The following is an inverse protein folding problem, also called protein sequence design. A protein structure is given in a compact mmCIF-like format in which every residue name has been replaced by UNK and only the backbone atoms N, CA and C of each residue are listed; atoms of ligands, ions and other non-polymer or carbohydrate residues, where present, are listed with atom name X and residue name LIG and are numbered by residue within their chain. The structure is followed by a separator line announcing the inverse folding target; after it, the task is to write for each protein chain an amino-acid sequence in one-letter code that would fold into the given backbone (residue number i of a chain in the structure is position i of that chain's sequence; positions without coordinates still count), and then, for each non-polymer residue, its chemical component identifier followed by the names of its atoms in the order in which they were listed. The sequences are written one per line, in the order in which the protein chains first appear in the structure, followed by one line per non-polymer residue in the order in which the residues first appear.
data_IF_399446894373
#
_entry.id   IF_399446894373
#
_cell.length_a   1.000
_cell.length_b   1.000
_cell.length_c   1.000
_cell.angle_alpha   90.00
_cell.angle_beta   90.00
_cell.angle_gamma   90.00
#
_symmetry.space_group_name_H-M   'P 1'
#
loop_
_entity.id
_entity.type
_entity.pdbx_description
1 polymer ?
#
# COMPACT_ATOMS: atom_id res chain seq x y z
N UNK A 1 87.61 32.83 -22.22
CA UNK A 1 86.18 32.87 -21.97
C UNK A 1 85.97 34.08 -21.25
N UNK A 2 86.75 34.89 -21.46
CA UNK A 2 86.18 36.75 -21.99
C UNK A 2 84.85 36.96 -21.29
N UNK A 3 85.66 38.22 -20.81
CA UNK A 3 84.89 39.80 -20.80
C UNK A 3 83.44 39.73 -19.68
N UNK A 4 83.32 40.29 -18.43
CA UNK A 4 83.15 42.19 -18.48
C UNK A 4 81.43 42.31 -18.70
N UNK A 5 80.74 43.01 -17.99
CA UNK A 5 81.40 44.19 -16.60
C UNK A 5 79.45 44.71 -16.06
N UNK A 6 79.79 45.48 -15.34
CA UNK A 6 78.98 45.93 -14.24
C UNK A 6 77.48 46.55 -14.61
N UNK A 7 76.39 46.95 -13.45
CA UNK A 7 75.55 47.80 -13.37
C UNK A 7 74.11 47.53 -12.88
N UNK A 8 73.49 47.77 -11.32
CA UNK A 8 73.38 48.74 -10.84
C UNK A 8 72.08 49.42 -10.66
N UNK A 9 71.08 49.35 -9.58
CA UNK A 9 69.81 49.90 -9.16
C UNK A 9 68.95 50.55 -10.15
N UNK A 10 67.47 50.03 -9.77
CA UNK A 10 66.25 51.31 -9.20
C UNK A 10 65.66 50.29 -9.10
N UNK A 11 64.80 50.88 -7.46
CA UNK A 11 63.62 51.71 -7.15
C UNK A 11 62.26 51.50 -7.65
N UNK A 12 60.95 51.62 -6.49
CA UNK A 12 60.58 52.19 -5.61
C UNK A 12 59.00 51.30 -5.76
N UNK A 13 59.19 51.93 -3.82
CA UNK A 13 57.76 52.42 -3.19
C UNK A 13 56.55 51.80 -3.78
N UNK A 14 56.00 50.83 -2.83
CA UNK A 14 54.40 50.93 -1.62
C UNK A 14 53.44 50.66 -2.53
N UNK A 15 52.65 49.97 -1.63
CA UNK A 15 51.48 50.54 -1.10
C UNK A 15 50.89 49.48 0.16
N UNK A 16 50.52 50.37 1.09
CA UNK A 16 49.93 50.54 2.35
C UNK A 16 48.87 49.89 2.22
N UNK A 17 47.92 49.19 2.84
CA UNK A 17 46.27 49.38 3.41
C UNK A 17 45.16 49.95 2.60
N UNK A 18 44.02 49.48 2.45
CA UNK A 18 43.04 50.42 2.41
C UNK A 18 41.66 49.61 2.23
N UNK A 19 40.93 49.46 3.29
CA UNK A 19 39.48 48.80 3.73
C UNK A 19 38.61 49.75 3.25
N UNK A 20 37.53 48.71 2.13
CA UNK A 20 36.14 49.24 2.04
C UNK A 20 35.67 48.02 1.13
N UNK A 21 34.21 47.68 0.79
CA UNK A 21 33.22 47.56 1.77
C UNK A 21 32.29 46.64 1.08
N UNK A 22 31.08 46.36 2.18
CA UNK A 22 30.05 45.56 1.46
C UNK A 22 29.88 45.08 0.19
N UNK A 23 29.63 43.78 -0.38
CA UNK A 23 28.17 43.49 -0.54
C UNK A 23 27.89 41.42 -0.27
N UNK A 24 27.05 41.38 0.83
CA UNK A 24 26.44 39.97 0.86
C UNK A 24 25.84 39.43 -0.64
N UNK A 25 27.05 39.38 -1.59
CA UNK A 25 26.16 38.30 -2.52
C UNK A 25 25.85 37.11 -1.79
N UNK A 26 24.54 37.21 -1.57
CA UNK A 26 23.44 36.16 -1.27
C UNK A 26 23.77 35.56 -3.14
N UNK A 27 24.68 34.22 -2.40
CA UNK A 27 24.47 33.20 -3.60
C UNK A 27 22.92 32.48 -2.93
N UNK A 28 21.48 32.86 -4.18
CA UNK A 28 20.65 32.67 -3.98
C UNK A 28 20.55 31.18 -5.24
N UNK A 29 21.30 29.84 -4.65
CA UNK A 29 20.77 28.97 -5.37
C UNK A 29 19.39 28.80 -5.65
N UNK A 30 19.02 29.16 -6.64
CA UNK A 30 18.21 29.50 -7.83
C UNK A 30 17.96 27.72 -7.60
N UNK A 31 17.49 27.31 -7.12
CA UNK A 31 17.14 25.78 -7.71
C UNK A 31 16.32 26.03 -9.18
N UNK A 32 17.11 25.20 -10.08
CA UNK A 32 16.33 25.63 -11.59
C UNK A 32 15.19 24.24 -11.50
N UNK A 33 14.01 25.22 -11.58
CA UNK A 33 13.36 24.58 -11.46
C UNK A 33 12.91 23.99 -12.73
N UNK A 34 12.70 22.47 -12.65
CA UNK A 34 12.64 21.45 -14.08
C UNK A 34 11.59 21.83 -14.84
N UNK A 35 11.79 21.45 -16.03
CA UNK A 35 10.55 21.39 -16.73
C UNK A 35 9.42 20.63 -16.61
N UNK A 36 9.43 19.77 -15.56
CA UNK A 36 8.38 19.25 -14.81
C UNK A 36 7.62 19.83 -14.24
N UNK A 37 6.49 19.20 -13.99
CA UNK A 37 5.72 19.55 -13.06
C UNK A 37 5.32 18.47 -11.62
N UNK A 38 5.30 19.32 -10.70
CA UNK A 38 5.15 18.66 -9.27
C UNK A 38 3.82 18.70 -8.29
N UNK A 39 3.50 17.73 -8.36
CA UNK A 39 2.43 17.89 -7.28
C UNK A 39 2.68 16.95 -6.36
N UNK A 40 1.59 18.07 -4.97
CA UNK A 40 1.86 17.76 -3.80
C UNK A 40 -0.07 16.99 -3.30
N UNK A 41 0.19 16.73 -1.88
CA UNK A 41 -1.25 16.22 -0.95
C UNK A 41 -0.85 17.06 0.50
N UNK A 42 -2.11 17.45 0.93
CA UNK A 42 -2.16 18.34 1.99
C UNK A 42 -3.53 17.45 2.57
N UNK A 43 -3.34 16.89 4.23
CA UNK A 43 -2.79 16.54 4.60
C UNK A 43 -2.01 15.31 3.92
N UNK A 44 -0.77 14.94 4.87
CA UNK A 44 0.47 13.74 3.78
C UNK A 44 -0.13 12.66 5.18
N UNK A 45 -1.00 12.48 5.84
CA UNK A 45 -1.38 11.66 6.84
C UNK A 45 -2.85 12.15 6.87
N UNK A 46 -3.93 10.85 6.94
CA UNK A 46 -5.09 10.63 7.36
C UNK A 46 -5.58 9.35 8.68
N UNK A 47 -6.53 9.29 8.90
CA UNK A 47 -6.99 7.95 9.74
C UNK A 47 -7.94 7.49 8.99
N UNK A 48 -7.69 6.06 9.25
CA UNK A 48 -8.76 5.13 8.20
C UNK A 48 -10.15 5.67 9.22
N UNK A 49 -11.02 5.42 8.47
CA UNK A 49 -12.97 5.81 8.75
C UNK A 49 -13.00 7.26 8.49
N UNK A 50 -11.89 8.32 8.40
CA UNK A 50 -12.05 9.52 9.12
C UNK A 50 -12.72 10.64 7.88
N UNK A 51 -13.31 11.35 7.92
CA UNK A 51 -13.56 12.17 6.74
C UNK A 51 -12.64 13.85 6.51
N UNK A 52 -12.05 13.36 5.27
CA UNK A 52 -10.69 14.00 5.20
C UNK A 52 -11.26 15.64 4.02
N UNK A 53 -10.29 16.74 4.04
CA UNK A 53 -10.59 17.77 3.61
C UNK A 53 -8.86 17.79 2.50
N UNK A 54 -8.77 17.23 0.95
CA UNK A 54 -7.69 17.23 0.74
C UNK A 54 -7.26 19.12 -0.51
N UNK A 55 -5.70 18.81 0.18
CA UNK A 55 -5.30 20.02 -0.79
C UNK A 55 -4.70 19.70 -1.77
N UNK A 56 -4.75 19.15 -2.87
CA UNK A 56 -3.60 18.84 -3.40
C UNK A 56 -3.13 20.12 -4.45
N UNK A 57 -2.08 20.26 -4.81
CA UNK A 57 -1.08 21.23 -5.49
C UNK A 57 -0.43 21.13 -6.66
N UNK A 58 -0.78 21.69 -8.18
CA UNK A 58 0.22 20.75 -9.16
C UNK A 58 0.91 22.51 -9.31
N UNK A 59 2.06 22.25 -8.96
CA UNK A 59 2.94 23.40 -9.28
C UNK A 59 4.35 23.24 -10.25
N UNK A 60 3.82 23.96 -11.93
CA UNK A 60 4.52 23.79 -12.84
C UNK A 60 5.83 24.14 -12.74
N UNK A 61 6.88 23.43 -13.51
CA UNK A 61 8.21 23.81 -13.54
C UNK A 61 8.13 25.37 -14.59
N UNK A 62 9.62 25.24 -15.57
CA UNK A 62 9.92 26.34 -16.24
C UNK A 62 8.65 26.39 -17.63
N UNK A 63 8.13 25.12 -17.87
CA UNK A 63 7.18 25.34 -19.22
C UNK A 63 6.07 25.75 -19.02
N UNK A 64 5.63 26.16 -17.97
CA UNK A 64 4.09 26.96 -17.90
C UNK A 64 2.95 26.21 -18.50
N UNK A 65 1.85 26.51 -18.47
CA UNK A 65 0.68 25.54 -18.97
C UNK A 65 -0.25 26.64 -19.82
N UNK A 66 -0.68 25.78 -21.11
CA UNK A 66 -1.75 26.91 -21.81
C UNK A 66 -3.20 26.60 -21.61
N UNK A 67 -4.00 27.20 -22.20
CA UNK A 67 -5.35 26.98 -21.96
C UNK A 67 -5.98 25.54 -22.80
N UNK A 68 -6.42 24.39 -21.92
CA UNK A 68 -6.59 23.07 -22.84
C UNK A 68 -5.37 22.49 -21.59
N UNK A 69 -4.26 22.60 -21.02
CA UNK A 69 -3.54 22.00 -20.34
C UNK A 69 -3.96 21.96 -18.94
N UNK A 70 -3.54 20.86 -18.02
CA UNK A 70 -4.22 20.60 -17.00
C UNK A 70 -3.81 19.36 -16.05
N UNK A 71 -4.33 19.18 -15.18
CA UNK A 71 -4.05 17.88 -14.42
C UNK A 71 -5.15 16.81 -14.21
N UNK A 72 -4.57 15.63 -14.44
CA UNK A 72 -5.67 14.45 -13.91
C UNK A 72 -4.99 13.78 -12.32
N UNK A 73 -6.19 13.40 -11.20
CA UNK A 73 -5.39 12.16 -10.79
C UNK A 73 -6.27 11.61 -10.15
N UNK A 74 -5.71 10.22 -9.74
CA UNK A 74 -6.92 9.25 -9.40
C UNK A 74 -6.96 8.83 -8.01
N UNK A 75 -8.32 9.14 -7.42
CA UNK A 75 -8.65 8.52 -6.00
C UNK A 75 -9.04 6.94 -5.99
N UNK A 76 -8.72 5.97 -4.70
CA UNK A 76 -9.42 4.71 -4.68
C UNK A 76 -11.07 5.11 -4.50
N UNK A 77 -11.75 4.64 -5.00
CA UNK A 77 -13.25 4.96 -5.38
C UNK A 77 -14.06 3.73 -4.31
N UNK A 78 -15.18 3.91 -3.63
CA UNK A 78 -15.87 2.90 -3.15
C UNK A 78 -16.83 2.24 -4.14
N UNK A 79 -16.89 0.81 -4.23
CA UNK A 79 -17.56 0.34 -5.23
C UNK A 79 -18.76 -0.27 -4.51
N UNK A 80 -20.28 -0.72 -5.12
CA UNK A 80 -21.18 -0.86 -4.59
C UNK A 80 -21.38 -2.12 -3.49
N UNK A 81 -20.23 -2.82 -3.69
CA UNK A 81 -19.87 -4.19 -3.32
C UNK A 81 -18.77 -3.68 -2.06
N UNK A 82 -18.36 -2.92 -2.42
CA UNK A 82 -17.05 -2.50 -1.53
C UNK A 82 -17.37 -0.90 -0.34
N UNK A 83 -18.55 -0.85 -0.84
CA UNK A 83 -18.78 0.42 -0.11
C UNK A 83 -17.93 0.85 0.64
N UNK A 84 -17.92 0.04 2.19
CA UNK A 84 -17.12 0.61 2.77
C UNK A 84 -15.82 0.65 3.15
N UNK A 85 -14.84 0.70 2.13
CA UNK A 85 -13.17 0.21 2.22
C UNK A 85 -12.25 1.43 1.69
N UNK A 86 -13.09 1.95 0.47
CA UNK A 86 -11.72 3.19 -0.17
C UNK A 86 -12.73 4.63 -0.33
N UNK A 87 -12.39 5.71 -0.49
CA UNK A 87 -12.88 7.10 -0.96
C UNK A 87 -14.18 6.99 -1.36
N UNK A 88 -14.80 8.41 -1.17
CA UNK A 88 -16.08 8.73 -1.69
C UNK A 88 -15.60 9.08 -3.12
N UNK A 89 -17.02 8.77 -3.84
CA UNK A 89 -16.56 9.28 -5.38
C UNK A 89 -16.63 10.81 -5.95
N UNK A 90 -15.77 11.25 -6.42
CA UNK A 90 -15.33 12.32 -6.71
C UNK A 90 -17.24 13.28 -7.50
N UNK A 91 -17.09 14.59 -7.20
CA UNK A 91 -18.21 15.20 -7.42
C UNK A 91 -18.25 16.38 -7.33
N UNK A 92 -18.97 17.55 -8.48
CA UNK A 92 -18.82 18.98 -8.82
C UNK A 92 -19.90 19.51 -7.94
N UNK A 93 -21.27 18.69 -8.10
CA UNK A 93 -22.35 19.14 -7.57
C UNK A 93 -23.36 19.85 -6.07
N UNK A 94 -22.58 18.74 -5.27
CA UNK A 94 -22.81 19.28 -4.17
C UNK A 94 -21.85 20.00 -3.36
N UNK A 95 -21.58 21.05 -2.81
CA UNK A 95 -20.86 21.34 -2.09
C UNK A 95 -20.59 20.84 -0.57
N UNK A 96 -21.93 20.69 0.18
CA UNK A 96 -21.68 20.31 1.39
C UNK A 96 -21.79 18.76 1.36
N UNK A 97 -21.93 18.14 0.32
CA UNK A 97 -21.71 16.46 0.15
C UNK A 97 -20.38 15.79 -0.50
N UNK A 98 -20.37 14.84 0.49
CA UNK A 98 -19.38 13.95 0.43
C UNK A 98 -18.86 13.80 -1.26
N UNK A 99 -17.35 13.64 -1.44
CA UNK A 99 -16.89 13.46 -2.74
C UNK A 99 -16.56 15.31 -3.06
N UNK A 100 -16.63 16.07 -2.54
CA UNK A 100 -17.14 17.47 -3.55
C UNK A 100 -15.59 18.04 -3.79
N UNK A 101 -15.26 18.42 -5.01
CA UNK A 101 -14.28 18.64 -5.71
C UNK A 101 -14.20 20.30 -6.42
N UNK A 102 -13.19 20.92 -5.19
CA UNK A 102 -13.56 22.25 -6.24
C UNK A 102 -11.91 22.49 -6.81
N UNK A 103 -11.65 23.24 -7.95
CA UNK A 103 -10.09 23.58 -8.28
C UNK A 103 -10.38 25.25 -8.79
N UNK A 104 -8.92 26.07 -8.61
CA UNK A 104 -8.43 27.42 -8.95
C UNK A 104 -6.92 27.33 -9.51
N UNK A 105 -6.81 28.34 -9.76
CA UNK A 105 -5.56 28.95 -10.68
C UNK A 105 -4.63 29.67 -10.14
N UNK A 106 -3.77 29.64 -9.72
CA UNK A 106 -3.02 31.01 -8.52
C UNK A 106 -3.07 32.44 -9.70
N UNK A 107 -3.09 32.63 -10.97
CA UNK A 107 -3.53 33.59 -11.83
C UNK A 107 -5.25 33.83 -11.93
N UNK A 108 -6.05 33.35 -10.73
CA UNK A 108 -7.32 33.20 -11.67
C UNK A 108 -7.82 32.88 -12.74
N UNK A 109 -6.76 32.32 -13.58
CA UNK A 109 -7.26 31.66 -14.49
C UNK A 109 -8.60 30.87 -14.18
N UNK A 110 -9.69 30.79 -15.35
CA UNK A 110 -10.63 29.51 -15.03
C UNK A 110 -10.29 27.80 -15.16
N UNK A 111 -11.09 27.24 -13.50
CA UNK A 111 -10.31 25.85 -14.09
C UNK A 111 -11.94 24.96 -14.31
N UNK A 112 -11.90 24.15 -15.43
CA UNK A 112 -13.21 23.48 -15.55
C UNK A 112 -12.70 21.92 -14.75
N UNK A 113 -13.49 21.04 -13.82
CA UNK A 113 -13.30 20.26 -13.20
C UNK A 113 -14.09 19.13 -14.06
N UNK A 114 -13.82 17.42 -14.54
CA UNK A 114 -14.83 16.48 -15.13
C UNK A 114 -14.18 15.32 -14.13
N UNK A 115 -14.97 14.28 -13.77
CA UNK A 115 -14.75 12.93 -13.60
C UNK A 115 -15.11 12.10 -14.25
N UNK A 116 -14.10 11.08 -14.29
CA UNK A 116 -14.24 10.11 -15.49
C UNK A 116 -13.42 8.39 -14.60
N UNK A 117 -13.07 7.81 -15.62
CA UNK A 117 -12.70 6.23 -14.96
C UNK A 117 -13.43 5.56 -14.19
N UNK A 118 -12.95 4.54 -14.02
CA UNK A 118 -13.48 3.58 -12.84
C UNK A 118 -14.68 4.15 -11.61
N UNK A 119 -16.19 4.54 -11.90
CA UNK A 119 -17.10 4.72 -11.26
C UNK A 119 -16.77 6.29 -10.85
N UNK A 120 -15.90 7.56 -11.60
CA UNK A 120 -15.66 8.52 -11.40
C UNK A 120 -14.66 8.75 -10.46
N UNK A 121 -13.59 7.87 -10.16
CA UNK A 121 -12.32 7.98 -9.39
C UNK A 121 -11.39 9.00 -10.02
N UNK A 122 -11.21 9.70 -11.61
CA UNK A 122 -10.17 9.92 -12.15
C UNK A 122 -11.12 11.83 -11.94
N UNK A 123 -10.15 12.61 -11.48
CA UNK A 123 -10.25 13.98 -11.47
C UNK A 123 -9.62 14.38 -12.24
N UNK A 124 -10.27 15.63 -13.46
CA UNK A 124 -9.46 16.31 -13.69
C UNK A 124 -10.04 17.16 -14.03
N UNK A 125 -8.95 18.51 -14.29
CA UNK A 125 -9.30 20.30 -13.81
C UNK A 125 -8.19 20.44 -14.82
N UNK A 126 -9.00 21.27 -15.97
CA UNK A 126 -8.29 21.64 -17.15
C UNK A 126 -8.68 23.35 -17.53
N UNK A 127 -7.42 23.78 -17.46
CA UNK A 127 -7.28 25.64 -17.52
C UNK A 127 -7.86 25.91 -19.15
N UNK A 128 -8.87 26.97 -19.06
CA UNK A 128 -9.79 27.12 -20.11
C UNK A 128 -9.70 28.63 -20.78
N UNK A 129 -9.03 29.58 -20.09
CA UNK A 129 -9.16 31.02 -19.97
C UNK A 129 -7.90 31.65 -21.00
N UNK A 130 -6.94 31.63 -19.83
CA UNK A 130 -5.32 32.12 -19.95
C UNK A 130 -4.40 31.16 -19.48
N UNK A 131 -3.48 31.14 -19.93
CA UNK A 131 -2.04 30.47 -19.23
C UNK A 131 -1.85 30.40 -18.01
N UNK A 132 -1.15 29.51 -17.73
CA UNK A 132 -0.42 29.59 -16.56
C UNK A 132 1.27 29.99 -16.40
N UNK A 133 1.71 31.15 -16.10
CA UNK A 133 2.82 31.36 -16.09
C UNK A 133 4.18 29.97 -15.35
N UNK A 134 5.44 30.11 -16.01
CA UNK A 134 6.21 29.01 -15.30
C UNK A 134 5.73 29.13 -13.52
N UNK A 135 6.03 28.48 -12.92
CA UNK A 135 5.95 28.38 -11.41
C UNK A 135 4.19 28.98 -10.98
N UNK A 136 3.63 28.76 -12.19
CA UNK A 136 1.81 28.52 -11.38
C UNK A 136 1.56 26.74 -10.94
N UNK A 137 0.33 27.93 -10.00
CA UNK A 137 -0.36 26.36 -9.15
C UNK A 137 -1.92 26.51 -9.94
N UNK A 138 -2.31 25.14 -10.01
CA UNK A 138 -3.90 24.73 -10.10
C UNK A 138 -3.77 23.99 -8.63
N UNK A 139 -4.61 24.45 -7.89
CA UNK A 139 -4.88 24.35 -6.24
C UNK A 139 -6.02 23.34 -7.02
N UNK A 140 -6.53 22.29 -5.89
CA UNK A 140 -7.74 21.56 -6.25
C UNK A 140 -7.83 21.00 -5.10
N UNK A 141 -9.44 21.30 -4.09
CA UNK A 141 -9.95 20.75 -3.15
C UNK A 141 -10.63 19.24 -3.07
N UNK A 142 -10.95 18.48 -2.20
CA UNK A 142 -11.65 17.26 -2.41
C UNK A 142 -11.88 17.21 -1.16
N UNK A 143 -12.87 16.63 -0.94
CA UNK A 143 -13.92 16.54 0.63
C UNK A 143 -14.62 15.11 0.68
N UNK A 144 -13.98 14.27 1.39
CA UNK A 144 -14.70 12.85 1.47
C UNK A 144 -14.37 12.16 2.58
N UNK A 145 -14.31 10.79 2.69
CA UNK A 145 -14.24 9.57 3.87
C UNK A 145 -13.01 9.17 3.34
N UNK A 146 -12.15 8.77 4.06
CA UNK A 146 -10.97 7.57 3.81
C UNK A 146 -11.77 6.53 4.37
N UNK A 147 -12.23 5.33 4.02
CA UNK A 147 -13.07 4.35 4.42
C UNK A 147 -12.32 3.76 5.91
N UNK A 148 -11.46 2.77 5.39
CA UNK A 148 -10.91 1.50 5.98
C UNK A 148 -9.73 0.65 5.75
N UNK A 149 -9.11 1.02 4.91
CA UNK A 149 -7.92 0.40 4.80
C UNK A 149 -6.58 1.44 4.87
N UNK A 150 -5.46 0.72 6.08
CA UNK A 150 -4.20 1.40 6.51
C UNK A 150 -3.24 0.70 4.99
N UNK A 151 -2.85 2.05 4.32
CA UNK A 151 -1.40 1.79 3.62
C UNK A 151 -1.08 3.34 2.95
N UNK A 152 0.21 3.28 2.70
CA UNK A 152 0.93 4.22 1.82
C UNK A 152 0.35 4.17 0.32
N UNK A 153 -0.52 5.66 0.39
CA UNK A 153 -1.55 5.91 -0.65
C UNK A 153 -0.81 7.05 -1.37
N UNK A 154 -0.30 6.29 -2.67
CA UNK A 154 0.35 6.99 -3.68
C UNK A 154 -1.01 7.31 -4.44
N UNK A 155 -0.90 8.99 -4.76
CA UNK A 155 -2.48 9.43 -5.89
C UNK A 155 -1.91 9.58 -7.27
N UNK A 156 -2.31 8.54 -8.15
CA UNK A 156 -1.32 8.41 -9.16
C UNK A 156 -1.81 9.77 -10.19
N UNK A 157 -1.13 10.51 -10.38
CA UNK A 157 -0.72 12.24 -11.57
C UNK A 157 -0.58 12.20 -12.62
N UNK A 158 -1.17 12.58 -13.77
CA UNK A 158 -0.46 12.88 -14.45
C UNK A 158 -1.09 14.51 -15.10
N UNK A 159 -0.26 15.32 -15.96
CA UNK A 159 -0.46 16.57 -16.87
C UNK A 159 0.30 16.66 -18.38
N UNK A 160 -0.50 17.81 -18.15
CA UNK A 160 -0.05 18.27 -20.13
C UNK A 160 0.11 19.84 -19.76
N UNK A 161 0.57 20.07 -21.35
CA UNK A 161 0.67 22.01 -21.18
C UNK A 161 -0.56 22.65 -21.94
N UNK A 162 -1.32 21.73 -22.91
CA UNK A 162 -2.07 22.04 -23.85
C UNK A 162 -2.91 20.80 -24.08
N UNK A 163 -3.82 21.32 -24.96
CA UNK A 163 -5.03 20.16 -25.18
C UNK A 163 -3.90 19.43 -26.25
N UNK A 164 -3.22 20.32 -27.11
CA UNK A 164 -2.39 18.97 -28.06
C UNK A 164 -1.46 18.07 -27.34
N UNK A 165 -1.53 18.21 -26.01
CA UNK A 165 -0.02 17.53 -25.58
C UNK A 165 -0.65 16.38 -25.02
N UNK A 166 -0.21 15.30 -24.74
CA UNK A 166 -0.21 13.65 -24.35
C UNK A 166 -0.01 13.95 -22.49
N UNK A 167 -1.21 13.67 -22.04
CA UNK A 167 -0.78 13.16 -20.72
C UNK A 167 0.67 12.44 -20.30
N UNK A 168 1.62 12.78 -19.42
CA UNK A 168 2.30 13.07 -18.81
C UNK A 168 2.80 12.70 -17.33
N UNK A 169 2.88 11.53 -16.70
CA UNK A 169 3.49 11.16 -15.30
C UNK A 169 3.96 12.36 -14.66
N UNK A 170 3.36 12.53 -13.59
CA UNK A 170 4.46 13.75 -12.75
C UNK A 170 5.47 12.45 -12.35
N UNK A 171 6.42 13.30 -12.27
CA UNK A 171 8.01 12.27 -11.94
C UNK A 171 7.96 11.74 -10.12
N UNK A 172 7.45 12.16 -9.74
CA UNK A 172 7.22 11.09 -8.04
C UNK A 172 5.42 11.85 -8.12
N UNK A 173 4.78 10.91 -7.61
CA UNK A 173 3.51 10.76 -7.10
C UNK A 173 3.60 11.73 -5.40
N UNK A 174 2.21 12.34 -5.00
CA UNK A 174 2.01 12.62 -4.08
C UNK A 174 1.72 11.87 -3.24
N UNK A 175 2.31 11.38 -1.76
CA UNK A 175 1.66 10.31 -1.37
C UNK A 175 1.23 10.81 -0.03
N UNK A 176 0.13 9.84 0.78
CA UNK A 176 -0.15 9.91 1.80
C UNK A 176 -0.54 8.60 2.89
N UNK A 177 -0.04 8.94 4.46
CA UNK A 177 -0.07 7.83 4.84
C UNK A 177 -1.61 7.46 5.46
N UNK A 178 -2.33 6.73 5.10
CA UNK A 178 -3.49 6.23 5.86
C UNK A 178 -3.15 5.35 7.52
N UNK A 179 -3.53 5.81 8.13
CA UNK A 179 -3.37 5.44 9.86
C UNK A 179 -4.45 5.05 10.23
N UNK A 180 -4.07 3.97 10.96
CA UNK A 180 -5.09 2.54 12.09
C UNK A 180 -6.11 3.88 12.86
N UNK A 181 -7.42 3.09 12.94
CA UNK A 181 -7.79 3.84 14.45
C UNK A 181 -6.88 3.04 15.90
N UNK A 182 -7.83 3.14 16.76
CA UNK A 182 -7.29 2.60 18.31
C UNK A 182 -7.53 1.18 18.08
N UNK A 183 -7.02 0.28 18.72
CA UNK A 183 -7.33 -0.87 19.05
C UNK A 183 -8.74 -1.25 19.39
N UNK A 184 -9.36 -2.00 18.50
CA UNK A 184 -10.91 -2.42 19.16
C UNK A 184 -10.96 -3.92 19.02
N UNK A 185 -9.82 -5.19 18.11
CA UNK A 185 -9.81 -5.95 18.20
C UNK A 185 -8.28 -6.93 18.64
N UNK A 186 -8.14 -7.46 19.25
CA UNK A 186 -6.87 -8.80 20.61
C UNK A 186 -7.18 -9.97 19.45
N UNK A 187 -6.26 -10.27 18.32
CA UNK A 187 -6.55 -11.49 17.91
C UNK A 187 -4.74 -12.57 18.84
N UNK A 188 -5.64 -13.40 19.11
CA UNK A 188 -3.99 -14.07 19.89
C UNK A 188 -4.10 -15.71 18.54
N UNK A 189 -3.05 -15.67 18.70
CA UNK A 189 -2.64 -17.06 17.60
C UNK A 189 -1.75 -17.81 18.07
N UNK A 190 -1.92 -19.26 18.34
CA UNK A 190 -1.25 -20.46 19.04
C UNK A 190 -1.50 -21.42 18.22
N UNK A 191 -0.43 -22.32 18.12
CA UNK A 191 -0.24 -23.49 17.05
C UNK A 191 -1.70 -24.40 17.68
N UNK A 192 -2.40 -24.60 16.76
CA UNK A 192 -3.52 -25.91 17.13
C UNK A 192 -3.21 -27.16 17.55
N UNK A 193 -2.03 -27.46 17.52
CA UNK A 193 -1.10 -28.91 17.93
C UNK A 193 -0.53 -28.81 18.71
N UNK A 194 0.21 -29.29 19.94
CA UNK A 194 1.19 -29.60 20.53
C UNK A 194 1.48 -30.83 20.92
N UNK A 195 2.89 -31.21 21.31
CA UNK A 195 2.99 -32.08 22.32
C UNK A 195 3.11 -31.63 23.70
N UNK A 196 2.63 -32.40 24.85
CA UNK A 196 3.29 -32.04 25.77
C UNK A 196 4.62 -31.41 26.13
N UNK A 197 4.75 -30.38 27.25
CA UNK A 197 6.08 -29.49 27.10
C UNK A 197 6.57 -29.23 25.79
N UNK A 198 6.12 -29.49 24.74
CA UNK A 198 6.27 -28.28 23.63
C UNK A 198 6.79 -27.31 23.59
N UNK A 199 7.63 -26.56 23.25
CA UNK A 199 7.87 -25.06 22.97
C UNK A 199 7.35 -24.75 22.07
N UNK A 200 6.47 -23.55 22.51
CA UNK A 200 5.92 -22.54 20.76
C UNK A 200 5.82 -20.97 20.92
N UNK A 201 5.75 -20.64 19.80
CA UNK A 201 5.19 -19.21 20.13
C UNK A 201 3.60 -18.84 19.68
N UNK A 202 3.70 -17.44 20.86
CA UNK A 202 2.38 -17.17 20.94
C UNK A 202 2.26 -15.68 20.33
N UNK A 203 1.44 -15.20 19.36
CA UNK A 203 1.13 -13.79 18.74
C UNK A 203 0.28 -13.31 19.48
N UNK A 204 0.44 -12.35 19.65
CA UNK A 204 -0.53 -11.19 19.66
C UNK A 204 -1.20 -10.19 18.48
N UNK A 205 -1.73 -9.63 18.75
CA UNK A 205 -1.83 -8.63 17.37
C UNK A 205 -3.15 -7.67 17.90
N UNK A 206 -2.96 -6.68 17.48
CA UNK A 206 -3.96 -5.67 17.68
C UNK A 206 -4.02 -4.97 16.43
N UNK A 207 -5.41 -5.08 16.40
CA UNK A 207 -6.22 -4.27 15.26
C UNK A 207 -7.07 -3.57 15.62
N UNK A 208 -7.71 -2.15 14.81
CA UNK A 208 -8.56 -1.48 14.50
C UNK A 208 -9.59 -2.46 14.51
N UNK A 209 -10.92 -1.57 14.25
CA UNK A 209 -12.41 -2.38 14.09
C UNK A 209 -12.49 -2.62 12.36
N UNK A 210 -11.70 -2.18 11.99
CA UNK A 210 -11.45 -2.46 10.24
C UNK A 210 -10.56 -3.40 9.99
N UNK A 211 -10.05 -4.01 10.84
CA UNK A 211 -8.95 -5.04 10.76
C UNK A 211 -7.39 -4.30 10.40
N UNK A 212 -7.06 -3.03 10.46
CA UNK A 212 -5.68 -2.44 10.14
C UNK A 212 -4.75 -2.82 11.72
N UNK A 213 -3.61 -2.88 11.54
CA UNK A 213 -2.86 -3.36 12.59
C UNK A 213 -2.82 -1.78 13.59
N UNK A 214 -3.36 -1.79 14.22
CA UNK A 214 -2.49 -0.38 15.91
C UNK A 214 -1.63 -0.32 15.77
N UNK A 215 -1.13 -0.03 15.01
CA UNK A 215 0.59 0.31 14.82
C UNK A 215 0.78 1.17 16.28
N UNK A 216 -0.12 2.05 17.13
CA UNK A 216 0.33 3.21 18.11
C UNK A 216 0.02 2.41 19.48
N UNK A 217 -0.54 1.11 19.41
CA UNK A 217 -0.79 0.24 20.70
C UNK A 217 0.30 0.30 21.49
N UNK A 218 0.04 0.73 22.95
CA UNK A 218 1.55 0.39 24.05
C UNK A 218 0.94 0.07 25.24
N UNK A 219 -1.05 -0.58 25.33
CA UNK A 219 -1.01 -0.86 26.62
C UNK A 219 -0.74 -2.61 27.21
N UNK A 220 -0.43 -2.66 28.37
CA UNK A 220 -0.20 -3.68 29.13
C UNK A 220 -1.24 -4.84 29.09
N UNK A 221 -0.77 -6.13 28.47
CA UNK A 221 -1.41 -7.04 28.53
C UNK A 221 -1.12 -8.17 29.89
N UNK A 222 -2.02 -8.72 29.94
CA UNK A 222 -2.20 -9.37 31.27
C UNK A 222 -2.43 -10.74 30.21
N UNK A 223 -1.99 -12.13 30.97
CA UNK A 223 -2.10 -13.60 30.47
C UNK A 223 -2.63 -14.24 32.00
N UNK A 224 -3.37 -15.23 31.23
CA UNK A 224 -3.92 -16.37 32.02
C UNK A 224 -4.00 -17.62 30.92
N UNK A 225 -3.61 -18.92 31.55
CA UNK A 225 -3.56 -20.42 31.21
C UNK A 225 -4.82 -21.18 31.39
N UNK A 226 -5.24 -21.82 30.11
CA UNK A 226 -6.33 -22.94 31.17
C UNK A 226 -5.42 -24.40 31.96
N UNK A 227 -4.59 -24.52 31.02
CA UNK A 227 -3.69 -25.50 31.96
C UNK A 227 -2.64 -24.30 33.09
N UNK A 228 -3.05 -25.42 34.41
CA UNK A 228 -2.18 -25.19 35.13
C UNK A 228 -0.89 -25.42 35.45
N UNK A 229 0.44 -25.85 34.44
CA UNK A 229 1.31 -26.49 34.20
C UNK A 229 1.83 -25.63 33.09
N UNK A 230 1.30 -24.45 32.65
CA UNK A 230 2.16 -23.57 31.68
C UNK A 230 3.33 -22.42 31.94
N UNK A 231 3.97 -22.40 31.05
CA UNK A 231 5.59 -21.58 31.35
C UNK A 231 4.87 -20.90 30.52
N UNK A 232 4.61 -19.60 30.72
CA UNK A 232 4.66 -18.11 30.57
C UNK A 232 4.92 -16.93 31.54
N UNK A 233 4.86 -15.60 30.90
CA UNK A 233 4.97 -14.64 31.02
C UNK A 233 3.49 -14.09 31.84
N UNK A 234 3.40 -13.46 33.13
CA UNK A 234 1.98 -13.39 33.41
C UNK A 234 1.75 -11.57 32.76
N UNK A 235 2.49 -10.91 32.47
CA UNK A 235 1.77 -9.85 31.76
C UNK A 235 3.66 -9.12 30.83
N UNK A 236 2.58 -8.42 29.70
CA UNK A 236 3.81 -7.88 28.97
C UNK A 236 2.89 -5.96 28.46
N UNK A 237 3.90 -5.30 28.76
CA UNK A 237 3.56 -3.80 27.98
C UNK A 237 4.32 -3.68 26.75
N UNK A 238 3.21 -3.30 25.39
CA UNK A 238 3.34 -2.91 24.90
C UNK A 238 4.64 -1.80 24.50
N UNK A 239 5.65 -1.79 23.50
CA UNK A 239 6.12 -0.87 23.11
C UNK A 239 6.10 -0.45 21.72
N UNK A 240 6.90 0.85 21.29
CA UNK A 240 6.88 1.42 19.56
C UNK A 240 7.42 0.20 19.10
N UNK A 241 8.19 -0.39 19.40
CA UNK A 241 9.10 -1.63 18.66
C UNK A 241 7.95 -2.78 17.91
N UNK A 242 6.84 -3.05 18.45
CA UNK A 242 5.98 -3.84 18.61
C UNK A 242 5.20 -3.66 17.50
N UNK A 243 4.86 -2.55 17.52
CA UNK A 243 3.82 -2.12 16.06
C UNK A 243 2.62 -2.43 15.83
N UNK A 244 2.32 -3.04 17.34
CA UNK A 244 0.59 -3.72 17.06
C UNK A 244 0.87 -5.20 16.78
N UNK A 245 2.21 -5.59 17.06
CA UNK A 245 2.20 -7.42 17.30
C UNK A 245 3.34 -7.33 17.71
N UNK A 246 3.09 -8.57 18.50
CA UNK A 246 4.17 -9.20 19.69
C UNK A 246 4.42 -10.56 19.85
N UNK A 247 5.23 -11.64 19.34
CA UNK A 247 5.77 -12.63 19.38
C UNK A 247 5.92 -13.24 20.73
N UNK A 248 5.38 -13.84 21.57
CA UNK A 248 6.27 -13.87 22.71
C UNK A 248 6.59 -15.86 22.50
N UNK A 249 8.11 -16.30 22.77
CA UNK A 249 8.71 -17.25 22.27
C UNK A 249 8.76 -18.03 23.77
N UNK A 250 9.08 -19.23 23.80
CA UNK A 250 9.55 -20.04 25.15
C UNK A 250 8.28 -20.22 26.13
N UNK A 251 7.10 -20.63 25.41
CA UNK A 251 5.75 -21.32 25.98
C UNK A 251 5.37 -22.55 25.83
N UNK A 252 5.10 -23.26 26.97
CA UNK A 252 4.90 -24.48 26.98
C UNK A 252 3.60 -24.66 27.42
N UNK A 253 2.83 -25.93 27.02
CA UNK A 253 1.60 -26.38 28.34
C UNK A 253 2.10 -28.21 28.69
N UNK A 254 2.16 -27.88 29.87
CA UNK A 254 2.46 -29.34 30.12
C UNK A 254 1.60 -30.00 30.82
N UNK A 255 0.15 -29.65 30.53
CA UNK A 255 -1.17 -31.05 30.36
C UNK A 255 -1.90 -31.20 29.02
N UNK A 256 -1.50 -32.44 28.91
CA UNK A 256 -2.66 -32.36 27.57
C UNK A 256 -4.03 -32.50 27.89
N UNK A 257 -4.92 -31.84 26.58
CA UNK A 257 -6.04 -31.59 26.54
C UNK A 257 -6.52 -30.75 25.96
N UNK A 258 -7.28 -29.75 25.49
CA UNK A 258 -7.45 -29.00 24.93
C UNK A 258 -7.07 -27.44 25.82
N UNK A 259 -5.96 -26.97 25.54
CA UNK A 259 -5.57 -25.68 25.94
C UNK A 259 -5.75 -24.65 25.57
N UNK A 260 -5.73 -23.45 26.07
CA UNK A 260 -6.01 -21.88 25.61
C UNK A 260 -5.07 -21.08 26.45
N UNK A 261 -4.77 -19.84 25.95
CA UNK A 261 -4.28 -18.09 26.67
C UNK A 261 -5.86 -17.66 26.40
N UNK A 262 -5.82 -16.77 28.24
CA UNK A 262 -7.15 -15.96 27.92
C UNK A 262 -6.03 -14.48 28.38
N UNK A 263 -6.27 -13.85 27.40
CA UNK A 263 -5.29 -12.64 27.15
C UNK A 263 -6.09 -11.20 27.08
N UNK A 264 -5.89 -10.25 27.96
CA UNK A 264 -6.72 -8.82 28.27
C UNK A 264 -5.47 -7.45 28.55
N UNK A 265 -6.31 -6.72 28.38
CA UNK A 265 -5.19 -5.23 28.89
C UNK A 265 -6.38 -5.08 30.17
N UNK A 266 -7.37 -5.31 30.03
CA UNK A 266 -8.57 -4.97 30.75
C UNK A 266 -9.88 -4.25 30.46
N UNK A 267 -9.89 -4.00 29.25
CA UNK A 267 -10.62 -3.58 28.08
C UNK A 267 -11.35 -4.48 26.97
N UNK A 268 -10.07 -4.73 26.07
CA UNK A 268 -10.15 -5.89 25.00
C UNK A 268 -9.85 -6.85 25.63
N UNK A 269 -10.38 -8.09 25.09
CA UNK A 269 -9.95 -9.55 25.67
C UNK A 269 -10.07 -9.92 24.28
N UNK A 270 -8.72 -10.87 24.08
CA UNK A 270 -7.96 -11.70 23.20
C UNK A 270 -8.71 -12.85 22.44
N UNK A 271 -9.26 -12.53 21.16
CA UNK A 271 -9.59 -13.99 20.60
C UNK A 271 -8.35 -14.60 20.36
N UNK A 272 -8.91 -16.17 20.60
CA UNK A 272 -7.81 -17.30 21.09
C UNK A 272 -8.73 -18.70 20.56
N UNK A 273 -7.95 -19.30 19.41
CA UNK A 273 -8.12 -21.00 19.14
C UNK A 273 -7.80 -21.53 20.46
N UNK A 274 -8.75 -22.69 20.01
CA UNK A 274 -7.98 -23.71 21.42
C UNK A 274 -6.64 -24.45 21.00
N UNK A 275 -5.83 -25.10 21.83
CA UNK A 275 -4.96 -26.32 20.94
C UNK A 275 -4.71 -26.76 21.51
N UNK A 276 -5.11 -28.15 20.89
CA UNK A 276 -5.03 -29.74 21.46
C UNK A 276 -3.36 -30.31 21.43
N UNK A 277 -3.64 -30.31 22.83
CA UNK A 277 -2.39 -30.78 23.84
C UNK A 277 -2.20 -32.30 23.63
N UNK A 278 -1.29 -33.00 23.31
CA UNK A 278 -1.44 -34.54 23.01
C UNK A 278 -0.24 -34.90 24.08
N UNK A 279 -0.38 -36.54 24.54
CA UNK A 279 1.01 -36.58 25.34
C UNK A 279 2.32 -37.26 24.36
N UNK A 280 1.48 -37.34 23.19
CA UNK A 280 2.48 -37.90 22.04
C UNK A 280 2.60 -36.90 20.64
N UNK A 281 3.74 -36.83 20.20
CA UNK A 281 3.82 -35.97 18.96
C UNK A 281 2.74 -36.26 18.06
N UNK A 282 1.91 -35.41 17.03
CA UNK A 282 0.95 -35.57 16.52
C UNK A 282 1.37 -36.21 14.74
N UNK A 283 1.06 -36.75 14.48
CA UNK A 283 1.63 -37.24 12.97
C UNK A 283 1.18 -36.21 12.03
N UNK A 284 0.06 -35.33 12.22
CA UNK A 284 -0.21 -34.44 11.01
C UNK A 284 -0.47 -33.31 12.08
N UNK A 285 0.00 -32.03 11.71
CA UNK A 285 -0.53 -30.67 12.38
C UNK A 285 -1.68 -29.89 11.67
N UNK A 286 -2.66 -29.33 12.07
CA UNK A 286 -3.60 -28.46 11.60
C UNK A 286 -2.64 -27.19 11.34
N UNK A 287 -3.29 -26.92 10.47
CA UNK A 287 -2.60 -25.24 9.79
C UNK A 287 -3.80 -24.15 9.33
N UNK A 288 -3.74 -23.29 9.30
CA UNK A 288 -4.70 -22.33 8.95
C UNK A 288 -3.98 -20.98 7.76
N UNK A 289 -5.27 -21.37 6.71
CA UNK A 289 -4.73 -19.76 5.77
C UNK A 289 -5.81 -19.65 5.40
N UNK A 290 -5.23 -18.75 3.63
CA UNK A 290 -6.36 -18.02 3.13
C UNK A 290 -5.70 -18.17 2.30
N UNK A 291 -6.20 -19.11 1.08
CA UNK A 291 -6.15 -19.92 -0.50
C UNK A 291 -6.87 -18.89 -1.37
N UNK A 292 -7.47 -17.65 -1.18
CA UNK A 292 -8.42 -17.39 -2.62
C UNK A 292 -8.72 -15.77 -1.41
N UNK A 293 -6.90 -14.70 -1.87
CA UNK A 293 -7.36 -13.53 -1.60
C UNK A 293 -7.25 -12.91 -3.49
N UNK A 294 -7.44 -11.71 -3.16
CA UNK A 294 -7.39 -11.33 -4.75
C UNK A 294 -6.81 -9.64 -4.17
N UNK A 295 -5.66 -8.88 -5.25
CA UNK A 295 -5.14 -7.85 -5.23
C UNK A 295 -5.21 -7.08 -6.61
N UNK A 296 -5.80 -7.59 -7.60
CA UNK A 296 -5.95 -6.89 -8.32
C UNK A 296 -4.77 -7.59 -9.93
N UNK A 297 -4.09 -6.77 -10.79
CA UNK A 297 -3.54 -7.16 -11.67
C UNK A 297 -1.78 -7.62 -11.03
N UNK A 298 -1.59 -7.74 -9.74
CA UNK A 298 -0.32 -8.32 -9.19
C UNK A 298 0.94 -8.22 -9.55
N UNK A 299 0.95 -7.02 -10.94
CA UNK A 299 1.89 -6.34 -10.85
C UNK A 299 1.86 -4.68 -10.87
N UNK A 300 3.06 -4.21 -10.15
CA UNK A 300 2.63 -2.47 -9.83
C UNK A 300 2.18 -1.60 -10.39
N UNK A 301 1.19 -1.42 -9.95
CA UNK A 301 -0.17 -0.54 -10.20
C UNK A 301 0.31 0.84 -10.75
N UNK A 302 1.12 1.26 -11.38
CA UNK A 302 1.56 2.61 -11.45
C UNK A 302 0.81 3.35 -12.64
N UNK A 303 0.19 2.75 -13.35
CA UNK A 303 -0.72 3.32 -14.36
C UNK A 303 -2.07 3.58 -13.89
N UNK A 304 -2.94 4.67 -14.72
CA UNK A 304 -4.16 4.85 -14.04
C UNK A 304 -5.41 3.68 -14.65
N UNK A 305 -5.59 3.06 -13.76
CA UNK A 305 -6.57 1.78 -14.33
C UNK A 305 -7.94 1.52 -15.47
N UNK A 306 -7.56 1.26 -16.01
CA UNK A 306 -8.34 0.98 -17.04
C UNK A 306 -9.40 -0.45 -16.68
N UNK A 307 -11.08 0.05 -17.08
CA UNK A 307 -11.87 -0.88 -16.55
C UNK A 307 -11.57 -2.19 -16.76
N UNK A 308 -11.59 -3.21 -15.96
CA UNK A 308 -11.92 -3.96 -15.95
C UNK A 308 -10.32 -5.07 -15.13
N UNK A 309 -9.28 -4.76 -15.33
CA UNK A 309 -8.07 -5.44 -14.57
C UNK A 309 -8.00 -5.76 -13.37
N UNK A 310 -8.55 -7.12 -13.51
CA UNK A 310 -8.13 -8.00 -12.31
C UNK A 310 -8.15 -7.98 -10.95
N UNK A 311 -8.42 -8.59 -9.99
CA UNK A 311 -8.79 -8.96 -8.71
C UNK A 311 -10.22 -9.00 -8.74
N UNK A 312 -10.69 -9.23 -7.54
CA UNK A 312 -12.42 -9.65 -7.13
C UNK A 312 -13.08 -8.37 -7.50
N UNK A 313 -12.54 -7.60 -8.73
CA UNK A 313 -13.04 -6.86 -9.13
C UNK A 313 -13.32 -5.03 -8.48
N UNK A 314 -12.52 -5.02 -7.79
CA UNK A 314 -12.57 -4.18 -6.75
C UNK A 314 -11.43 -3.10 -6.34
N UNK A 315 -10.61 -3.23 -7.64
CA UNK A 315 -9.18 -2.23 -7.52
C UNK A 315 -8.98 -2.22 -6.27
N UNK A 316 -8.15 -2.73 -5.71
CA UNK A 316 -7.70 -2.69 -4.87
C UNK A 316 -6.05 -2.41 -4.55
N UNK A 317 -5.65 -1.08 -3.56
CA UNK A 317 -4.90 -0.17 -3.67
C UNK A 317 -4.11 -0.40 -2.66
N UNK A 318 -3.81 -1.94 -2.87
CA UNK A 318 -2.40 -3.02 -2.11
C UNK A 318 -2.15 -3.95 -3.02
N UNK A 319 -0.74 -4.13 -2.93
CA UNK A 319 -0.41 -4.89 -3.84
C UNK A 319 0.11 -6.49 -2.90
N UNK A 320 -0.05 -7.48 -4.17
CA UNK A 320 0.32 -9.06 -3.71
C UNK A 320 1.00 -9.05 -2.44
N UNK A 321 2.33 -8.02 -2.52
CA UNK A 321 3.24 -8.66 -1.54
C UNK A 321 2.90 -7.94 -0.47
N UNK A 322 1.61 -6.75 -0.26
CA UNK A 322 1.19 -6.23 0.85
C UNK A 322 -0.12 -7.16 1.30
N UNK A 323 -0.54 -7.52 0.47
CA UNK A 323 -1.49 -8.38 1.03
C UNK A 323 -0.51 -10.22 1.65
N UNK A 324 0.32 -10.46 1.01
CA UNK A 324 0.70 -11.61 1.63
C UNK A 324 1.63 -11.30 3.03
N UNK A 325 2.08 -9.99 2.74
CA UNK A 325 2.24 -9.33 4.29
C UNK A 325 1.17 -9.20 5.36
N UNK A 326 0.45 -8.76 4.87
CA UNK A 326 -0.79 -8.63 5.76
C UNK A 326 -1.12 -10.35 6.48
N UNK A 327 -1.44 -10.78 5.66
CA UNK A 327 -1.97 -12.40 5.87
C UNK A 327 -0.62 -13.34 7.00
N UNK A 328 0.56 -13.16 6.50
CA UNK A 328 1.89 -13.66 7.10
C UNK A 328 1.58 -12.74 8.89
N UNK A 329 1.94 -11.55 8.37
CA UNK A 329 2.59 -10.78 9.50
C UNK A 329 1.29 -10.30 10.27
N UNK A 330 0.50 -10.11 9.95
CA UNK A 330 -0.86 -9.64 10.76
C UNK A 330 -1.87 -10.86 11.49
N UNK A 331 -2.38 -11.52 10.25
CA UNK A 331 -3.10 -12.54 10.34
C UNK A 331 -2.67 -13.78 10.47
N UNK A 332 -0.77 -13.81 10.73
CA UNK A 332 -0.34 -15.22 11.23
C UNK A 332 -1.04 -16.51 10.71
N UNK A 333 -1.09 -16.22 9.47
CA UNK A 333 -1.54 -17.33 9.23
C UNK A 333 -0.37 -18.44 8.47
N UNK A 334 -0.64 -19.67 8.62
CA UNK A 334 0.42 -20.76 8.23
C UNK A 334 0.87 -20.80 6.59
N UNK A 335 -0.45 -20.66 5.85
CA UNK A 335 -0.34 -20.68 4.46
C UNK A 335 -1.14 -19.36 3.46
N UNK A 336 -0.65 -19.12 2.75
CA UNK A 336 -1.63 -18.17 1.69
C UNK A 336 -1.43 -18.79 0.55
N UNK A 337 -2.54 -18.37 -0.79
CA UNK A 337 -2.27 -17.95 -2.28
C UNK A 337 -3.04 -16.33 -2.83
N UNK A 338 -2.46 -15.39 -3.04
CA UNK A 338 -2.80 -14.94 -4.48
C UNK A 338 -3.52 -15.67 -5.34
N UNK A 339 -5.05 -15.58 -5.48
CA UNK A 339 -5.64 -16.37 -6.59
C UNK A 339 -6.39 -15.25 -7.46
N UNK A 340 -5.86 -14.31 -8.00
CA UNK A 340 -6.24 -13.65 -9.49
C UNK A 340 -6.88 -13.98 -10.09
N UNK A 341 -8.08 -13.12 -10.32
CA UNK A 341 -8.89 -13.60 -11.77
C UNK A 341 -7.50 -14.02 -13.40
N UNK A 342 -7.41 -15.18 -13.84
CA UNK A 342 -8.31 -15.84 -15.26
C UNK A 342 -8.21 -14.61 -16.06
N UNK A 343 -7.63 -13.17 -15.96
CA UNK A 343 -7.89 -12.47 -16.96
C UNK A 343 -6.63 -12.52 -17.90
N UNK A 344 -7.38 -11.71 -19.12
CA UNK A 344 -6.39 -11.66 -20.38
C UNK A 344 -5.20 -11.42 -19.85
N UNK A 345 -4.90 -10.44 -18.73
CA UNK A 345 -3.43 -9.43 -18.60
C UNK A 345 -2.50 -10.36 -17.44
N UNK A 346 -3.05 -11.03 -16.53
CA UNK A 346 -3.03 -12.41 -16.00
C UNK A 346 -1.66 -13.32 -16.42
N UNK A 347 -2.56 -14.21 -17.41
CA UNK A 347 -2.07 -15.24 -18.07
C UNK A 347 -0.57 -15.29 -18.42
N UNK A 348 -0.05 -14.48 -18.93
CA UNK A 348 1.36 -14.18 -19.58
C UNK A 348 1.98 -13.55 -18.22
N UNK A 349 2.28 -12.11 -18.51
CA UNK A 349 3.47 -11.55 -17.27
C UNK A 349 2.89 -11.37 -16.19
N UNK A 350 1.30 -11.34 -16.06
CA UNK A 350 1.00 -11.31 -14.61
C UNK A 350 1.07 -12.86 -13.39
N UNK A 351 0.87 -13.88 -14.11
CA UNK A 351 1.38 -15.04 -13.42
C UNK A 351 2.37 -15.31 -13.43
N UNK A 352 3.72 -14.94 -14.26
CA UNK A 352 5.10 -15.03 -13.66
C UNK A 352 5.45 -14.28 -12.84
N UNK A 353 4.33 -13.00 -12.45
CA UNK A 353 4.90 -11.93 -11.17
C UNK A 353 4.06 -12.34 -10.18
N UNK A 354 3.48 -12.87 -9.83
CA UNK A 354 2.48 -13.73 -8.78
C UNK A 354 3.26 -15.05 -8.42
N UNK A 355 3.81 -15.75 -9.18
CA UNK A 355 4.16 -16.80 -8.98
C UNK A 355 5.74 -16.09 -8.37
N UNK A 356 6.14 -14.93 -9.38
CA UNK A 356 7.82 -14.68 -8.17
C UNK A 356 7.65 -13.62 -6.89
N UNK A 357 6.16 -13.66 -7.03
CA UNK A 357 6.40 -12.84 -5.38
C UNK A 357 5.93 -13.80 -4.70
N UNK A 358 4.71 -14.34 -4.82
CA UNK A 358 4.70 -16.59 -4.05
C UNK A 358 5.79 -16.65 -3.31
N UNK A 359 6.72 -17.31 -4.26
CA UNK A 359 8.26 -17.49 -3.96
C UNK A 359 8.82 -16.84 -3.08
N UNK A 360 9.20 -15.02 -3.41
CA UNK A 360 9.15 -14.29 -2.39
C UNK A 360 8.84 -14.06 -1.02
N UNK A 361 7.52 -14.58 -0.59
CA UNK A 361 6.95 -14.75 0.75
C UNK A 361 7.18 -16.45 1.07
N UNK A 362 8.04 -17.51 0.50
CA UNK A 362 7.73 -18.84 0.89
C UNK A 362 8.87 -18.62 2.14
N UNK A 363 8.66 -19.42 3.34
CA UNK A 363 9.08 -19.58 4.46
C UNK A 363 9.06 -20.67 5.15
N UNK A 364 9.81 -21.91 4.07
CA UNK A 364 9.93 -23.03 4.96
C UNK A 364 9.77 -23.41 6.33
N UNK A 365 8.65 -24.27 6.88
CA UNK A 365 8.25 -24.16 8.24
C UNK A 365 7.97 -23.23 8.67
N UNK A 366 7.60 -22.15 8.09
CA UNK A 366 7.01 -20.77 8.69
C UNK A 366 5.50 -20.50 8.16
N UNK A 367 6.24 -20.62 7.30
CA UNK A 367 4.89 -19.75 5.89
C UNK A 367 5.05 -20.55 4.31
N UNK A 368 3.81 -20.95 4.22
CA UNK A 368 3.39 -21.97 2.80
C UNK A 368 3.07 -20.82 1.97
N UNK A 369 3.30 -20.57 0.15
CA UNK A 369 2.64 -20.01 -0.33
C UNK A 369 2.14 -21.05 -1.28
N UNK A 370 1.31 -20.89 -2.05
CA UNK A 370 1.03 -21.77 -3.13
C UNK A 370 0.63 -21.34 -4.78
N UNK A 371 1.00 -21.02 -5.57
CA UNK A 371 0.77 -20.55 -6.89
C UNK A 371 -0.57 -20.85 -7.28
N UNK A 372 -1.31 -19.76 -7.45
CA UNK A 372 -3.12 -20.25 -7.68
C UNK A 372 -3.36 -18.87 -8.55
N UNK A 373 -4.57 -19.19 -9.21
CA UNK A 373 -5.35 -18.56 -9.77
C UNK A 373 -7.39 -18.76 -9.70
N UNK A 374 -7.61 -17.48 -9.74
CA UNK A 374 -9.20 -18.10 -10.09
C UNK A 374 -9.75 -18.08 -11.53
N UNK A 375 -10.16 -19.06 -11.87
CA UNK A 375 -10.89 -19.89 -13.03
C UNK A 375 -12.51 -19.02 -12.72
N UNK A 376 -12.47 -18.43 -13.62
CA UNK A 376 -13.17 -17.00 -13.36
C UNK A 376 -14.72 -17.41 -14.46
N UNK A 377 -15.11 -18.48 -14.37
CA UNK A 377 -16.57 -18.86 -15.37
C UNK A 377 -17.75 -17.62 -15.47
N UNK A 378 -18.48 -18.04 -16.45
CA UNK A 378 -19.78 -17.89 -16.30
C UNK A 378 -20.50 -18.60 -15.03
N UNK A 379 -21.31 -17.49 -14.79
CA UNK A 379 -22.49 -18.11 -13.41
C UNK A 379 -22.77 -19.33 -13.17
N UNK A 380 -23.22 -20.22 -14.11
CA UNK A 380 -23.61 -21.46 -13.95
C UNK A 380 -22.50 -22.90 -13.99
N UNK A 381 -21.28 -22.27 -14.56
CA UNK A 381 -20.31 -23.43 -14.38
C UNK A 381 -19.47 -22.96 -12.70
N UNK A 382 -19.48 -21.64 -12.42
CA UNK A 382 -19.26 -21.56 -10.56
C UNK A 382 -17.83 -21.00 -11.33
N UNK A 383 -17.26 -19.85 -10.26
CA UNK A 383 -15.18 -19.97 -9.99
C UNK A 383 -14.95 -20.64 -8.90
N UNK A 384 -13.60 -21.23 -9.60
CA UNK A 384 -13.09 -22.19 -9.67
C UNK A 384 -11.47 -21.92 -8.67
N UNK A 385 -10.66 -21.90 -7.58
CA UNK A 385 -9.89 -21.79 -7.35
C UNK A 385 -8.92 -22.82 -7.81
N UNK A 386 -7.39 -22.63 -8.81
CA UNK A 386 -6.15 -23.18 -8.98
C UNK A 386 -5.37 -23.81 -8.40
N UNK A 387 -4.93 -24.35 -7.37
CA UNK A 387 -3.57 -24.29 -6.88
C UNK A 387 -2.36 -25.14 -7.73
N UNK A 388 -1.54 -24.99 -8.03
CA UNK A 388 -0.20 -25.87 -8.10
C UNK A 388 0.37 -25.31 -7.11
N UNK A 389 1.53 -27.07 -6.62
CA UNK A 389 2.17 -27.13 -5.90
C UNK A 389 3.52 -26.79 -7.17
N UNK A 390 4.03 -26.70 -8.47
CA UNK A 390 5.20 -26.75 -8.83
C UNK A 390 4.74 -25.33 -10.03
N UNK A 391 6.21 -24.55 -9.86
CA UNK A 391 6.24 -23.36 -10.39
C UNK A 391 6.18 -24.16 -12.11
N UNK A 392 6.08 -22.80 -12.67
CA UNK A 392 5.98 -23.00 -14.12
C UNK A 392 4.98 -23.75 -14.89
N UNK A 393 3.86 -24.08 -14.30
CA UNK A 393 2.56 -24.14 -14.49
C UNK A 393 1.81 -23.15 -15.62
N UNK A 394 1.12 -23.53 -16.17
CA UNK A 394 0.30 -22.38 -16.84
C UNK A 394 -1.19 -22.44 -16.84
N UNK A 395 -1.38 -21.14 -16.58
CA UNK A 395 -3.50 -20.98 -16.70
C UNK A 395 -3.54 -21.01 -18.02
N UNK A 396 -4.86 -22.27 -17.43
CA UNK A 396 -5.79 -22.66 -18.14
C UNK A 396 -6.94 -22.12 -18.10
N UNK A 397 -6.91 -20.83 -19.58
CA UNK A 397 -7.69 -19.58 -19.10
C UNK A 397 -9.34 -19.74 -19.37
N UNK A 398 -10.05 -19.20 -19.00
CA UNK A 398 -11.90 -19.72 -19.44
C UNK A 398 -11.88 -18.95 -20.63
N UNK A 399 -10.91 -17.83 -21.22
CA UNK A 399 -11.52 -17.85 -22.74
C UNK A 399 -10.92 -19.16 -23.29
N UNK A 400 -9.98 -20.03 -23.38
CA UNK A 400 -9.52 -21.16 -23.86
C UNK A 400 -10.70 -22.62 -23.47
N UNK A 401 -10.85 -22.43 -22.30
CA UNK A 401 -11.29 -23.20 -21.36
C UNK A 401 -12.97 -23.13 -20.83
N UNK A 402 -13.86 -22.72 -21.51
CA UNK A 402 -15.38 -21.61 -21.30
C UNK A 402 -15.71 -22.51 -19.92
N UNK A 403 -15.50 -23.99 -20.45
CA UNK A 403 -16.33 -24.96 -19.28
C UNK A 403 -15.88 -25.99 -18.07
N UNK A 404 -16.15 -26.49 -17.26
CA UNK A 404 -15.39 -27.21 -15.88
C UNK A 404 -14.63 -28.21 -16.95
N UNK A 405 -15.62 -28.84 -18.23
CA UNK A 405 -15.22 -30.39 -18.77
C UNK A 405 -14.21 -30.11 -19.53
N UNK A 406 -14.34 -28.84 -20.15
CA UNK A 406 -13.23 -28.52 -21.26
C UNK A 406 -11.71 -28.13 -20.22
N UNK A 407 -11.75 -27.60 -18.96
CA UNK A 407 -10.89 -27.32 -17.92
C UNK A 407 -10.12 -28.31 -17.72
N UNK A 408 -11.54 -29.81 -16.99
CA UNK A 408 -10.89 -30.79 -16.55
C UNK A 408 -10.25 -31.78 -17.50
N UNK A 409 -10.56 -31.76 -18.74
CA UNK A 409 -10.16 -32.35 -19.61
C UNK A 409 -8.54 -32.10 -20.09
N UNK A 410 -8.20 -30.49 -20.02
CA UNK A 410 -7.07 -29.76 -20.42
C UNK A 410 -6.10 -30.58 -19.48
N UNK A 411 -6.61 -30.42 -17.79
CA UNK A 411 -5.57 -30.65 -17.06
C UNK A 411 -5.55 -31.77 -17.59
N UNK A 412 -5.85 -33.05 -17.56
CA UNK A 412 -5.57 -34.29 -17.77
C UNK A 412 -5.09 -34.67 -18.83
N UNK A 413 -4.27 -33.84 -19.82
CA UNK A 413 -3.42 -33.94 -20.83
C UNK A 413 -2.03 -33.44 -20.43
N UNK A 414 -1.72 -32.94 -19.65
CA UNK A 414 -0.94 -32.25 -18.64
C UNK A 414 0.13 -33.33 -18.17
#
# INVERSE_FOLDING_TARGET
MAHTENHCSLGELGLMLMVLCCTTATILYAQTMDNEARMQVQPDKAVAGSFQKLHLALTLGNSGMKAGGGVRFELPVAYLETGPYFWDAPQTRSRESRGYVSASASNGATVSITTSGPRGGIVECVLRDRPLPPGGKIFIEYSGNVQSICWQLSIRTQWRQSAEDEWRRVKEYPEMKILPEPSAIMLVVTPADLRVGEEFEMAVVLMDKYGNRATDYLGTLSFKSSDPGAVFSASYSFTQGDSGVHVFAGLRYQTAGFQRFDVSDGGLKGRCNYTEVSNVSPRYRRYFGDTHFHTGTGIGNKEFAPRDLGGDHRGQFITEEEAYKYVRDVMRLDFASASEHDGRQFADSGWTESQRISDSFLHPGRFTTFYAYEWTAAPHEGHHVILYKEKGSKVLSRFDYPTKTELWNAFDRQ
#
